data_IF_069458623595
#
_entry.id   IF_069458623595
#
_cell.length_a   1.000
_cell.length_b   1.000
_cell.length_c   1.000
_cell.angle_alpha   90.00
_cell.angle_beta   90.00
_cell.angle_gamma   90.00
#
_symmetry.space_group_name_H-M   'P 1'
#
loop_
_entity.id
_entity.type
_entity.pdbx_description
1 polymer ?
#
# COMPACT_ATOMS: atom_id res chain seq x y z
N UNK A 1 2.00 1.05 -4.52
CA UNK A 1 2.06 2.00 -3.36
C UNK A 1 0.68 1.82 -2.97
N UNK A 2 -0.16 2.21 -3.71
CA UNK A 2 -1.38 2.14 -3.72
C UNK A 2 -2.14 2.08 -1.63
N UNK A 3 -2.45 0.20 -1.84
CA UNK A 3 -2.37 -0.08 -1.05
C UNK A 3 -2.22 -0.46 0.55
N UNK A 4 -0.60 0.10 0.07
CA UNK A 4 0.03 -0.01 1.63
C UNK A 4 -0.23 1.97 2.07
N UNK A 5 -0.41 2.70 1.04
CA UNK A 5 -0.38 3.60 1.07
C UNK A 5 -2.10 4.10 1.94
N UNK A 6 -2.76 3.80 1.20
CA UNK A 6 -3.88 3.10 2.23
C UNK A 6 -4.43 2.76 3.32
N UNK A 7 -3.82 1.42 3.84
CA UNK A 7 -3.37 1.04 4.79
C UNK A 7 -2.72 2.10 5.61
N UNK A 8 -1.49 2.71 5.46
CA UNK A 8 -0.98 3.59 6.32
C UNK A 8 -1.92 5.09 6.31
N UNK A 9 -2.70 5.51 5.85
CA UNK A 9 -3.41 6.89 5.96
C UNK A 9 -4.81 6.37 6.82
N UNK A 10 -5.32 4.53 6.70
CA UNK A 10 -6.39 4.46 7.67
C UNK A 10 -5.89 3.61 9.19
N UNK A 11 -4.37 3.85 9.38
CA UNK A 11 -4.03 3.40 10.47
C UNK A 11 -3.51 4.89 11.15
N UNK A 12 -3.38 5.78 10.45
CA UNK A 12 -2.48 6.45 10.89
C UNK A 12 -2.68 6.85 12.15
N UNK A 13 -3.82 6.91 13.39
CA UNK A 13 -4.15 7.26 14.45
C UNK A 13 -2.90 6.44 15.44
N UNK A 14 -2.37 5.59 15.05
CA UNK A 14 -1.46 4.84 15.44
C UNK A 14 0.08 5.41 15.94
N UNK A 15 -0.07 6.82 15.31
CA UNK A 15 1.37 7.52 15.22
C UNK A 15 1.60 9.04 16.52
N UNK A 16 0.79 9.27 17.10
CA UNK A 16 0.37 10.16 18.52
C UNK A 16 1.41 10.28 18.82
N UNK A 17 2.50 9.35 19.40
CA UNK A 17 3.12 9.27 20.21
C UNK A 17 4.61 9.86 19.27
N UNK A 18 4.13 9.91 18.37
CA UNK A 18 5.37 11.19 17.42
C UNK A 18 6.75 9.87 16.79
N UNK A 19 7.42 10.58 15.99
CA UNK A 19 8.31 10.01 15.44
C UNK A 19 9.43 9.18 16.26
N UNK A 20 10.43 10.02 17.14
CA UNK A 20 11.37 9.51 18.26
C UNK A 20 10.92 8.41 19.10
N UNK A 21 9.43 8.48 19.34
CA UNK A 21 9.00 7.48 20.06
C UNK A 21 8.47 6.18 19.39
N UNK A 22 7.92 6.06 18.66
CA UNK A 22 7.31 5.35 17.67
C UNK A 22 8.51 4.41 16.94
N UNK A 23 9.92 4.69 16.95
CA UNK A 23 11.29 4.61 16.28
C UNK A 23 12.12 4.07 16.89
N UNK A 24 11.78 4.00 18.33
CA UNK A 24 12.71 4.18 19.82
C UNK A 24 13.83 4.57 19.56
N UNK A 25 13.92 6.13 19.21
CA UNK A 25 14.99 6.85 19.28
C UNK A 25 14.95 7.80 20.44
N UNK A 26 16.29 7.29 21.13
CA UNK A 26 16.64 7.80 22.41
C UNK A 26 17.39 9.44 21.93
N UNK A 27 16.65 10.14 22.62
CA UNK A 27 16.87 11.76 22.60
C UNK A 27 17.96 12.25 23.75
N UNK A 28 17.92 11.61 24.41
CA UNK A 28 18.98 11.81 25.44
C UNK A 28 20.60 11.52 24.89
N UNK A 29 20.88 10.72 24.21
CA UNK A 29 21.96 10.24 23.49
C UNK A 29 22.15 8.94 24.32
N UNK A 30 21.72 9.13 25.54
CA UNK A 30 22.82 8.22 26.32
C UNK A 30 23.08 6.94 26.13
N UNK A 31 21.79 6.20 25.35
CA UNK A 31 21.69 4.56 24.97
C UNK A 31 22.92 4.52 24.00
N UNK A 32 23.49 3.45 23.91
CA UNK A 32 24.33 2.95 22.99
C UNK A 32 23.41 2.74 21.27
N UNK A 33 23.91 3.59 20.46
CA UNK A 33 23.75 3.77 19.61
C UNK A 33 22.25 4.70 19.40
N UNK A 34 21.74 6.02 20.58
CA UNK A 34 20.81 6.58 20.46
C UNK A 34 19.10 5.48 20.44
N UNK A 35 19.45 4.23 20.92
CA UNK A 35 18.31 3.24 20.46
C UNK A 35 17.40 3.22 22.33
N UNK A 36 16.24 3.24 22.14
CA UNK A 36 14.89 3.29 23.15
C UNK A 36 14.33 1.98 22.42
N UNK A 37 13.53 1.51 23.70
CA UNK A 37 11.81 1.05 23.03
C UNK A 37 11.43 1.64 22.17
N UNK A 38 10.99 1.21 21.12
CA UNK A 38 9.89 1.68 20.15
C UNK A 38 8.03 1.48 21.12
N UNK A 39 7.74 2.55 20.93
CA UNK A 39 6.43 3.20 21.44
C UNK A 39 5.51 3.34 20.47
N UNK A 40 5.05 2.03 19.87
CA UNK A 40 3.78 2.64 18.75
C UNK A 40 2.65 1.85 19.22
N UNK A 41 1.34 2.23 19.17
CA UNK A 41 0.25 1.55 19.83
C UNK A 41 -0.52 0.96 18.85
N UNK A 42 -0.70 -0.14 18.72
CA UNK A 42 -1.61 -0.63 17.33
C UNK A 42 -3.18 0.81 17.15
N UNK A 43 -3.69 0.48 15.86
CA UNK A 43 -4.76 1.28 15.21
C UNK A 43 -5.70 1.07 16.30
N UNK A 44 -6.56 1.86 16.07
CA UNK A 44 -8.22 1.78 16.62
C UNK A 44 -8.78 1.27 15.39
N UNK A 45 -8.49 0.68 14.34
CA UNK A 45 -8.87 -0.11 13.36
C UNK A 45 -8.50 -1.43 13.10
N UNK A 46 -8.89 -2.27 12.77
CA UNK A 46 -8.44 -3.56 12.97
C UNK A 46 -8.72 -3.49 11.02
N UNK A 47 -6.98 -3.29 10.65
CA UNK A 47 -6.70 -2.89 9.05
C UNK A 47 -6.18 -4.81 8.75
N UNK A 48 -6.80 -5.29 7.61
CA UNK A 48 -6.76 -6.40 6.61
C UNK A 48 -5.93 -6.06 5.11
N UNK A 49 -4.94 -6.52 4.67
CA UNK A 49 -4.55 -6.29 3.59
C UNK A 49 -4.86 -7.85 3.14
N UNK A 50 -5.00 -8.42 1.45
CA UNK A 50 -4.91 -9.10 0.79
C UNK A 50 -3.83 -8.88 -0.56
N UNK A 51 -3.53 -9.94 -1.09
CA UNK A 51 -3.14 -10.26 -2.19
C UNK A 51 -3.61 -11.52 -2.89
N UNK A 52 -3.25 -11.60 -3.80
CA UNK A 52 -3.73 -12.96 -4.74
C UNK A 52 -2.31 -13.37 -5.32
N UNK A 53 -1.21 -12.59 -5.34
CA UNK A 53 0.38 -12.58 -5.31
C UNK A 53 0.93 -13.70 -3.97
N UNK A 54 1.45 -15.18 -4.40
CA UNK A 54 2.00 -15.29 -3.10
C UNK A 54 3.36 -15.00 -2.86
N UNK A 55 3.58 -14.59 -1.33
CA UNK A 55 4.95 -13.96 -0.89
C UNK A 55 4.33 -13.14 -0.34
N UNK A 56 6.49 -12.57 0.39
CA UNK A 56 5.98 -10.94 0.84
C UNK A 56 5.13 -9.77 -0.03
N UNK A 57 4.28 -9.49 0.93
CA UNK A 57 3.57 -8.59 0.24
C UNK A 57 4.46 -7.28 0.56
N UNK A 58 4.49 -5.88 -0.67
CA UNK A 58 5.13 -5.09 -0.38
C UNK A 58 6.75 -5.19 -1.02
N UNK A 59 6.85 -6.51 -2.03
CA UNK A 59 7.77 -6.85 -2.24
C UNK A 59 8.67 -6.29 -3.23
N UNK A 60 7.46 -5.67 -4.34
CA UNK A 60 7.89 -4.81 -5.19
C UNK A 60 7.83 -2.88 -5.24
N UNK A 61 7.81 -2.78 -3.42
CA UNK A 61 8.10 -1.67 -3.34
C UNK A 61 9.54 -0.64 -2.92
N UNK A 62 9.77 0.28 -3.11
CA UNK A 62 11.07 1.28 -3.16
C UNK A 62 12.27 0.38 -2.53
N UNK A 63 12.87 0.33 -3.37
CA UNK A 63 14.08 -0.74 -2.48
C UNK A 63 14.90 -0.07 -1.23
N UNK A 64 14.65 1.64 -0.76
CA UNK A 64 15.38 1.92 0.19
C UNK A 64 14.17 2.69 1.57
N UNK A 65 13.01 2.53 0.86
CA UNK A 65 11.80 3.00 1.39
C UNK A 65 10.78 1.97 2.04
N UNK A 66 10.31 0.76 1.09
CA UNK A 66 9.95 -0.28 0.93
C UNK A 66 9.35 -1.04 2.48
N UNK A 67 10.67 -0.92 3.82
CA UNK A 67 10.94 -1.67 4.46
C UNK A 67 10.35 -0.56 5.48
N UNK A 68 10.18 0.14 5.51
CA UNK A 68 9.57 1.38 6.79
C UNK A 68 8.30 1.46 6.17
N UNK A 69 7.35 1.39 5.44
CA UNK A 69 5.94 1.14 5.16
C UNK A 69 5.65 -0.31 5.69
N UNK A 70 6.64 -1.28 5.43
CA UNK A 70 5.91 -2.57 5.74
C UNK A 70 6.51 -2.73 7.38
N UNK A 71 7.16 -2.11 7.90
CA UNK A 71 7.69 -2.02 9.19
C UNK A 71 6.13 -1.31 10.19
N UNK A 72 6.59 -0.19 9.49
CA UNK A 72 5.00 1.18 10.30
C UNK A 72 3.64 -0.48 10.36
N UNK A 73 3.36 -0.73 9.29
CA UNK A 73 1.99 -0.96 9.16
C UNK A 73 2.15 -2.20 10.26
N UNK A 74 3.68 -3.16 10.11
CA UNK A 74 3.44 -4.51 11.09
C UNK A 74 3.29 -3.92 12.60
N UNK A 75 3.99 -2.64 13.17
CA UNK A 75 3.44 -2.21 14.43
C UNK A 75 2.71 -1.81 15.00
N UNK A 76 1.92 -0.96 13.90
CA UNK A 76 0.50 -0.62 13.68
C UNK A 76 -0.32 -1.88 14.44
N UNK A 77 -0.40 -3.11 13.54
CA UNK A 77 -1.13 -4.33 14.13
C UNK A 77 -1.54 -4.64 12.44
N UNK A 78 -1.73 -4.24 11.39
CA UNK A 78 -2.37 -4.87 10.02
C UNK A 78 -1.95 -6.38 9.91
N UNK A 79 -2.47 -6.48 9.57
CA UNK A 79 -2.63 -8.54 8.85
C UNK A 79 -2.66 -8.16 8.15
N UNK A 80 -1.64 -9.57 7.20
CA UNK A 80 -1.68 -9.70 5.92
C UNK A 80 -1.67 -10.77 5.01
N UNK A 81 -2.59 -11.10 4.28
CA UNK A 81 -3.09 -12.22 3.35
C UNK A 81 -2.22 -12.21 2.05
N UNK A 82 -1.59 -12.78 1.82
CA UNK A 82 -0.90 -13.37 0.69
C UNK A 82 -1.28 -14.94 -0.18
N UNK A 83 -1.46 -14.83 -1.33
CA UNK A 83 -1.64 -16.38 -2.07
C UNK A 83 -3.38 -16.53 -2.14
N UNK A 84 -4.01 -15.50 -1.68
CA UNK A 84 -5.29 -15.78 -1.37
C UNK A 84 -5.89 -15.69 -2.62
N UNK A 85 -7.09 -16.62 -3.11
CA UNK A 85 -8.20 -16.26 -3.92
C UNK A 85 -9.37 -15.84 -3.44
N UNK A 86 -9.94 -14.81 -4.41
CA UNK A 86 -11.51 -13.60 -3.39
C UNK A 86 -12.25 -14.52 -4.16
N UNK A 87 -13.46 -14.79 -3.20
CA UNK A 87 -14.41 -15.84 -3.49
C UNK A 87 -15.61 -14.79 -3.96
N UNK A 88 -16.25 -13.72 -2.69
CA UNK A 88 -17.09 -12.72 -2.78
C UNK A 88 -17.25 -11.77 -1.65
N UNK A 89 -17.76 -10.62 -1.98
CA UNK A 89 -18.29 -9.54 -0.61
C UNK A 89 -19.65 -10.10 -0.45
N UNK A 90 -20.43 -10.14 0.85
CA UNK A 90 -21.51 -10.11 1.27
C UNK A 90 -21.56 -9.77 2.89
N UNK A 91 -23.11 -9.97 3.21
CA UNK A 91 -23.49 -9.17 4.08
C UNK A 91 -22.51 -9.71 5.44
N UNK A 92 -21.78 -10.99 5.39
CA UNK A 92 -21.40 -12.13 6.31
C UNK A 92 -19.34 -11.03 6.29
N UNK A 93 -19.27 -10.48 5.28
CA UNK A 93 -17.91 -9.81 5.02
C UNK A 93 -17.16 -10.07 3.92
N UNK A 94 -16.02 -9.93 3.76
CA UNK A 94 -14.99 -11.02 2.74
C UNK A 94 -14.69 -12.25 2.32
N UNK A 95 -14.88 -13.19 1.75
CA UNK A 95 -14.44 -14.53 1.65
C UNK A 95 -13.71 -14.57 0.70
N UNK A 96 -12.69 -15.31 1.40
CA UNK A 96 -11.63 -15.59 1.08
C UNK A 96 -11.39 -17.24 0.77
N UNK A 97 -10.59 -17.80 0.00
CA UNK A 97 -9.79 -18.92 0.01
C UNK A 97 -7.99 -18.76 0.28
N UNK A 98 -8.00 -19.34 1.00
CA UNK A 98 -6.47 -19.00 2.10
C UNK A 98 -5.60 -19.83 1.01
N UNK A 99 -4.14 -19.80 1.15
CA UNK A 99 -3.55 -20.55 0.60
C UNK A 99 -3.44 -22.14 0.46
N UNK A 100 -3.69 -23.00 1.30
CA UNK A 100 -3.79 -23.87 1.94
C UNK A 100 -5.41 -24.54 0.95
N UNK A 101 -6.01 -23.23 0.33
CA UNK A 101 -7.39 -24.11 0.04
C UNK A 101 -8.47 -23.81 0.88
N UNK A 102 -8.73 -22.79 2.37
CA UNK A 102 -9.19 -23.39 3.25
C UNK A 102 -10.29 -22.02 3.06
N UNK A 103 -11.31 -22.16 3.23
CA UNK A 103 -12.61 -20.68 3.04
C UNK A 103 -12.54 -20.58 3.76
N UNK A 104 -12.35 -19.33 4.51
CA UNK A 104 -12.42 -18.60 5.61
C UNK A 104 -13.18 -16.96 5.08
N UNK A 105 -14.38 -16.51 6.01
CA UNK A 105 -15.08 -15.46 6.28
C UNK A 105 -14.45 -13.91 6.62
N UNK A 106 -13.86 -13.48 6.91
CA UNK A 106 -13.34 -12.30 7.33
C UNK A 106 -14.70 -11.21 7.74
N UNK A 107 -15.45 -11.30 8.86
CA UNK A 107 -16.30 -10.19 9.05
C UNK A 107 -15.43 -8.27 8.99
N UNK A 108 -15.97 -8.02 8.16
CA UNK A 108 -15.18 -6.46 7.97
C UNK A 108 -16.68 -5.69 7.55
N UNK A 109 -16.15 -4.47 8.51
CA UNK A 109 -17.72 -3.43 7.81
C UNK A 109 -16.90 -2.54 6.32
N UNK A 110 -15.84 -2.52 6.21
CA UNK A 110 -15.23 -2.27 4.54
C UNK A 110 -14.85 -3.22 3.83
N UNK A 111 -14.74 -3.12 3.05
CA UNK A 111 -13.71 -3.86 1.64
C UNK A 111 -13.36 -2.19 1.00
N UNK A 112 -12.00 -1.87 0.82
CA UNK A 112 -11.19 -0.86 0.13
C UNK A 112 -10.80 -1.65 -0.53
N UNK A 113 -11.00 -1.01 -2.52
CA UNK A 113 -10.26 -1.48 -3.47
C UNK A 113 -9.09 -1.18 -3.84
N UNK A 114 -7.75 -1.74 -3.63
CA UNK A 114 -6.60 -1.24 -4.42
C UNK A 114 -6.26 -1.87 -5.57
N UNK A 115 -6.79 -2.52 -6.56
CA UNK A 115 -6.24 -3.89 -7.24
C UNK A 115 -5.71 -2.99 -8.57
N UNK A 116 -4.91 -2.00 -8.06
CA UNK A 116 -4.18 -1.65 -9.75
C UNK A 116 -5.37 0.05 -10.54
N UNK A 117 -5.06 0.12 -11.27
CA UNK A 117 -4.99 1.15 -12.20
C UNK A 117 -5.19 0.48 -14.27
N UNK A 118 -6.37 1.70 -15.02
CA UNK A 118 -6.58 1.34 -15.97
C UNK A 118 -6.37 2.42 -16.81
N UNK A 119 -5.70 2.37 -17.83
CA UNK A 119 -5.29 3.43 -19.02
C UNK A 119 -6.33 3.81 -19.13
N UNK A 120 -6.65 5.35 -19.65
CA UNK A 120 -8.08 5.65 -19.94
C UNK A 120 -7.61 6.79 -20.92
N UNK A 121 -8.21 6.84 -22.86
CA UNK A 121 -7.62 8.08 -23.44
C UNK A 121 -9.46 7.87 -24.21
N UNK A 122 -10.04 8.86 -24.23
CA UNK A 122 -11.76 9.29 -24.62
C UNK A 122 -11.33 8.52 -26.02
N UNK A 123 -11.95 7.82 -26.76
CA UNK A 123 -12.20 7.57 -27.88
C UNK A 123 -12.32 8.19 -29.24
N UNK A 124 -13.04 9.63 -29.13
CA UNK A 124 -13.36 10.75 -29.42
C UNK A 124 -12.43 12.28 -29.66
N UNK A 125 -11.57 11.30 -28.85
CA UNK A 125 -10.27 12.02 -28.90
C UNK A 125 -9.47 11.92 -30.04
N UNK A 126 -9.29 13.34 -31.03
CA UNK A 126 -8.47 13.35 -32.25
C UNK A 126 -7.72 14.82 -32.49
N UNK A 127 -6.17 14.81 -32.52
CA UNK A 127 -6.16 16.28 -32.74
C UNK A 127 -4.58 15.76 -33.69
N UNK A 128 -3.98 16.43 -34.93
CA UNK A 128 -2.83 15.76 -35.59
C UNK A 128 -1.58 16.06 -34.30
N UNK A 129 -1.72 16.55 -33.15
CA UNK A 129 -0.57 16.59 -32.56
C UNK A 129 -0.72 16.36 -31.39
N UNK A 130 -1.91 15.25 -30.91
CA UNK A 130 -2.15 14.54 -29.71
C UNK A 130 -0.67 13.80 -29.32
N UNK A 131 -0.62 13.69 -27.82
CA UNK A 131 0.42 12.47 -27.54
C UNK A 131 -0.19 12.40 -26.06
N UNK A 132 -0.39 11.14 -26.06
CA UNK A 132 -0.66 10.64 -25.38
C UNK A 132 0.43 10.14 -23.99
N UNK A 133 0.84 10.56 -22.78
CA UNK A 133 1.57 10.20 -21.80
C UNK A 133 1.11 9.20 -20.45
N UNK A 134 2.11 9.43 -19.73
CA UNK A 134 1.90 8.70 -18.45
C UNK A 134 0.82 8.08 -18.44
N UNK A 135 -0.33 7.72 -17.23
CA UNK A 135 -1.42 6.98 -17.19
C UNK A 135 -2.01 6.62 -17.93
N UNK A 136 -2.85 7.56 -18.74
CA UNK A 136 -3.28 7.77 -19.87
C UNK A 136 -2.97 6.82 -21.08
N UNK A 137 -1.36 6.97 -21.00
CA UNK A 137 -0.40 5.76 -22.30
C UNK A 137 -0.49 4.80 -21.41
N UNK A 138 0.11 4.56 -20.50
CA UNK A 138 0.50 3.07 -19.95
C UNK A 138 0.21 3.39 -18.37
N UNK A 139 -1.01 2.55 -17.57
CA UNK A 139 -0.89 2.90 -16.05
C UNK A 139 -0.05 1.55 -14.82
N UNK A 140 -0.18 0.81 -16.06
CA UNK A 140 0.59 -0.28 -15.35
C UNK A 140 2.48 -0.28 -15.10
N UNK A 141 2.15 -0.19 -13.63
CA UNK A 141 3.22 0.06 -12.54
C UNK A 141 3.99 1.89 -12.96
N UNK A 142 2.56 2.78 -13.05
CA UNK A 142 3.07 4.13 -13.53
C UNK A 142 3.30 4.74 -11.86
N UNK A 143 4.57 5.68 -12.20
CA UNK A 143 4.87 6.15 -11.00
C UNK A 143 5.20 7.77 -11.38
N UNK A 144 5.03 8.48 -10.40
CA UNK A 144 5.28 10.07 -11.11
C UNK A 144 6.31 10.42 -11.64
N UNK A 145 7.27 9.94 -11.28
CA UNK A 145 8.70 9.55 -11.65
C UNK A 145 8.47 9.75 -13.53
N UNK A 146 7.95 8.32 -14.28
CA UNK A 146 7.85 8.03 -15.32
C UNK A 146 6.96 9.18 -16.19
N UNK A 147 5.94 9.49 -15.77
CA UNK A 147 4.74 10.47 -15.98
C UNK A 147 5.37 11.75 -16.56
N UNK A 148 6.31 12.41 -15.37
CA UNK A 148 7.05 13.39 -15.47
C UNK A 148 8.24 13.71 -17.07
N UNK A 149 8.92 12.44 -16.91
CA UNK A 149 9.80 12.31 -17.88
C UNK A 149 9.16 11.94 -19.10
N UNK A 150 7.85 11.09 -19.44
CA UNK A 150 7.44 11.36 -20.54
C UNK A 150 6.83 12.61 -21.11
N UNK A 151 6.65 13.45 -20.34
CA UNK A 151 5.82 14.93 -20.69
C UNK A 151 6.82 15.98 -20.67
N UNK A 152 8.13 15.81 -20.34
CA UNK A 152 9.32 16.39 -20.50
C UNK A 152 10.51 16.37 -21.73
N UNK A 153 10.03 15.13 -22.59
CA UNK A 153 10.48 14.62 -23.34
C UNK A 153 10.30 15.48 -25.22
N UNK A 154 10.67 16.48 -25.40
CA UNK A 154 9.88 17.21 -26.98
C UNK A 154 10.06 16.02 -28.29
N UNK A 155 9.36 16.02 -28.76
CA UNK A 155 9.21 15.29 -29.79
C UNK A 155 9.97 15.90 -30.71
N UNK A 156 11.11 14.76 -30.80
CA UNK A 156 12.48 14.78 -32.24
C UNK A 156 11.33 14.66 -33.28
#
# INVERSE_FOLDING_TARGET
GIGFDVADFLTHDADDAGFMASWGVDTSLESRGGLAEAQRPASQREVHMYQRRPGKMGKGLGKTTGWIHRNTLKQRGVKQWSGVSYDRVDDQGFHVTLGDGTSHVHAVDHVVVCAGQVSFVPSDLSHPNLTVIGGAKDATGLDAQRAILEGMVPKG
#
